data_IF_116959398076
#
_entry.id   IF_116959398076
#
_cell.length_a   1.000
_cell.length_b   1.000
_cell.length_c   1.000
_cell.angle_alpha   90.00
_cell.angle_beta   90.00
_cell.angle_gamma   90.00
#
_symmetry.space_group_name_H-M   'P 1'
#
loop_
_entity.id
_entity.type
_entity.pdbx_description
1 polymer ?
#
# COMPACT_ATOMS: atom_id res chain seq x y z
N UNK A 1 -8.39 -20.40 -13.80
CA UNK A 1 -7.93 -20.37 -13.38
C UNK A 1 -7.99 -19.31 -12.90
N UNK A 2 -8.48 -18.99 -12.78
CA UNK A 2 -7.89 -18.37 -12.69
C UNK A 2 -7.85 -17.59 -11.81
N UNK A 3 -7.42 -16.77 -11.96
CA UNK A 3 -7.20 -16.24 -11.73
C UNK A 3 -7.62 -15.19 -10.56
N UNK A 4 -7.74 -16.04 -9.20
CA UNK A 4 -8.16 -15.80 -8.30
C UNK A 4 -6.97 -15.39 -7.33
N UNK A 5 -5.89 -15.87 -7.55
CA UNK A 5 -4.42 -14.94 -7.36
C UNK A 5 -4.22 -13.50 -7.57
N UNK A 6 -4.86 -12.82 -7.97
CA UNK A 6 -4.61 -11.38 -8.69
C UNK A 6 -4.27 -10.77 -7.77
N UNK A 7 -5.19 -10.78 -6.70
CA UNK A 7 -5.29 -9.74 -5.48
C UNK A 7 -5.26 -10.44 -4.26
N UNK A 8 -4.89 -10.89 -3.20
CA UNK A 8 -4.88 -11.40 -2.18
C UNK A 8 -6.13 -10.76 -1.46
N UNK A 9 -6.73 -11.82 -0.58
CA UNK A 9 -8.17 -11.51 0.25
C UNK A 9 -7.61 -10.42 1.26
N UNK A 10 -6.26 -10.53 2.13
CA UNK A 10 -5.70 -10.13 3.01
C UNK A 10 -4.30 -9.93 2.39
N UNK A 11 -3.76 -8.70 3.27
CA UNK A 11 -2.57 -8.40 2.61
C UNK A 11 -2.43 -7.59 4.12
N UNK A 12 -1.08 -8.49 4.81
CA UNK A 12 -0.46 -8.12 5.82
C UNK A 12 0.26 -6.93 5.70
N UNK A 13 0.56 -5.94 7.04
CA UNK A 13 1.48 -5.05 6.83
C UNK A 13 2.54 -5.15 7.98
N UNK A 14 3.52 -4.33 7.40
CA UNK A 14 4.91 -4.41 8.69
C UNK A 14 5.39 -3.35 8.11
N UNK A 15 5.38 -2.32 10.03
CA UNK A 15 5.80 -0.93 9.72
C UNK A 15 7.18 -0.76 10.06
N UNK A 16 7.93 -0.25 8.72
CA UNK A 16 9.50 -0.46 9.10
C UNK A 16 9.94 1.38 8.74
N UNK A 17 9.01 1.82 8.60
CA UNK A 17 9.07 3.40 8.42
C UNK A 17 8.88 3.90 9.91
N UNK A 18 8.45 3.77 10.81
CA UNK A 18 8.49 4.50 12.49
C UNK A 18 7.28 5.64 12.80
N UNK A 19 5.99 4.88 12.08
CA UNK A 19 4.68 5.22 12.09
C UNK A 19 4.12 6.52 11.07
N UNK A 20 3.66 7.70 11.66
CA UNK A 20 3.38 8.38 10.84
C UNK A 20 3.63 9.93 11.12
N UNK A 21 4.77 10.54 10.40
CA UNK A 21 5.31 11.33 10.22
C UNK A 21 4.90 12.88 11.22
N UNK A 22 5.32 13.70 11.13
CA UNK A 22 4.81 15.03 11.58
C UNK A 22 3.93 16.18 10.45
N UNK A 23 4.56 15.53 9.65
CA UNK A 23 4.26 16.31 7.75
C UNK A 23 3.42 15.74 7.17
N UNK A 24 2.95 14.48 7.70
CA UNK A 24 1.72 13.68 7.01
C UNK A 24 0.46 14.74 7.23
N UNK A 25 -0.24 14.52 6.01
CA UNK A 25 -1.63 15.16 5.94
C UNK A 25 -2.29 14.25 6.03
N UNK A 26 -3.30 14.40 6.95
CA UNK A 26 -4.49 13.63 6.98
C UNK A 26 -6.34 13.83 6.93
N UNK A 27 -7.28 13.34 6.81
CA UNK A 27 -8.51 13.30 6.70
C UNK A 27 -9.04 12.05 7.93
N UNK A 28 -9.24 12.25 8.77
CA UNK A 28 -9.53 10.75 9.60
C UNK A 28 -8.51 9.98 10.07
N UNK A 29 -8.46 8.92 9.75
CA UNK A 29 -7.44 7.97 10.20
C UNK A 29 -6.15 7.48 8.36
N UNK A 30 -7.29 8.43 7.10
CA UNK A 30 -6.24 8.65 6.05
C UNK A 30 -5.19 9.32 6.18
N UNK A 31 -4.34 9.22 5.77
CA UNK A 31 -3.16 9.81 5.88
C UNK A 31 -1.88 9.76 4.53
N UNK A 32 -0.94 10.82 4.35
CA UNK A 32 -0.46 10.48 3.22
C UNK A 32 0.60 11.88 3.64
N UNK A 33 2.36 11.23 3.22
CA UNK A 33 3.38 11.87 2.80
C UNK A 33 2.87 13.21 1.93
N UNK A 34 3.36 14.19 1.77
CA UNK A 34 3.11 15.18 0.83
C UNK A 34 4.52 14.63 -0.36
N UNK A 35 5.02 14.20 -0.20
CA UNK A 35 6.13 14.08 -0.77
C UNK A 35 5.78 12.70 -1.93
N UNK A 36 4.66 12.07 -1.38
CA UNK A 36 4.68 11.23 -2.63
C UNK A 36 3.87 11.54 -4.22
N UNK A 37 3.36 12.45 -3.72
CA UNK A 37 3.42 12.98 -5.11
C UNK A 37 4.52 13.86 -5.76
N UNK A 38 5.35 13.90 -5.85
CA UNK A 38 6.36 14.41 -6.21
C UNK A 38 6.96 13.11 -6.71
N UNK A 39 6.99 11.81 -6.63
CA UNK A 39 7.93 10.45 -6.91
C UNK A 39 7.20 10.16 -8.39
N UNK A 40 8.06 9.62 -8.92
CA UNK A 40 7.52 8.93 -10.47
C UNK A 40 6.96 7.56 -10.23
N UNK A 41 5.51 7.97 -9.54
CA UNK A 41 5.02 6.77 -9.51
C UNK A 41 3.15 7.09 -10.67
N UNK A 42 2.80 5.79 -10.89
CA UNK A 42 1.60 5.97 -11.48
C UNK A 42 0.68 6.72 -9.95
N UNK A 43 -0.39 7.57 -10.64
CA UNK A 43 -1.02 7.68 -9.19
C UNK A 43 -1.68 6.60 -8.54
N UNK A 44 -2.37 5.46 -9.07
CA UNK A 44 -2.60 4.54 -8.32
C UNK A 44 -1.97 3.99 -7.92
N UNK A 45 -0.49 3.81 -7.83
CA UNK A 45 0.42 3.90 -6.82
C UNK A 45 0.38 4.61 -5.52
N UNK A 46 0.48 6.24 -5.96
CA UNK A 46 0.65 6.75 -4.90
C UNK A 46 -0.05 7.09 -3.99
N UNK A 47 -1.81 7.05 -4.33
CA UNK A 47 -2.75 6.68 -3.36
C UNK A 47 -2.57 5.26 -2.52
N UNK A 48 -2.37 4.21 -3.67
CA UNK A 48 -2.08 3.25 -3.05
C UNK A 48 -1.21 3.07 -1.71
N UNK A 49 0.04 3.66 -1.66
CA UNK A 49 0.75 3.74 -0.83
C UNK A 49 0.43 4.30 0.33
N UNK A 50 -0.41 5.73 -0.02
CA UNK A 50 -0.87 6.53 1.45
C UNK A 50 -1.99 5.53 2.22
N UNK A 51 -3.06 4.55 1.13
CA UNK A 51 -4.01 4.04 1.65
C UNK A 51 -3.24 2.55 2.39
N UNK A 52 -2.02 2.35 2.67
CA UNK A 52 -1.46 1.51 2.83
C UNK A 52 -0.71 1.68 4.45
N UNK A 53 -0.03 2.66 4.36
CA UNK A 53 0.34 3.54 5.18
C UNK A 53 -0.88 3.38 6.61
N UNK A 54 -2.06 4.16 6.14
CA UNK A 54 -2.97 4.78 6.92
C UNK A 54 -3.40 3.36 7.50
N UNK A 55 -3.71 1.97 7.41
CA UNK A 55 -3.64 0.49 7.79
C UNK A 55 -2.46 -0.19 8.20
N UNK A 56 -1.55 0.76 8.72
CA UNK A 56 -0.20 0.25 8.99
C UNK A 56 -0.52 -0.16 10.75
N UNK A 57 -1.09 0.84 11.26
CA UNK A 57 -1.47 0.63 12.87
C UNK A 57 -2.55 -0.68 12.98
N UNK A 58 -3.23 -1.16 11.93
CA UNK A 58 -3.86 -2.68 11.87
C UNK A 58 -3.28 -3.83 11.94
N UNK A 59 -2.14 -3.26 10.80
CA UNK A 59 -1.39 -4.97 10.67
C UNK A 59 -1.89 -5.69 9.34
N UNK A 60 -2.69 -4.73 8.73
CA UNK A 60 -3.21 -5.70 7.60
C UNK A 60 -4.27 -4.54 6.70
N UNK A 61 -4.06 -4.86 5.34
CA UNK A 61 -5.38 -4.44 4.88
C UNK A 61 -6.05 -5.39 3.65
N UNK A 62 -7.16 -5.49 3.66
CA UNK A 62 -8.48 -6.02 3.31
C UNK A 62 -8.47 -5.67 2.17
N UNK A 63 -8.96 -6.88 0.64
CA UNK A 63 -8.72 -7.06 -0.59
C UNK A 63 -10.40 -5.47 -0.44
N UNK A 64 -11.27 -5.90 0.32
CA UNK A 64 -12.06 -4.57 -0.08
C UNK A 64 -11.76 -3.22 0.34
N UNK A 65 -10.93 -2.74 1.43
CA UNK A 65 -10.25 -1.48 1.42
C UNK A 65 -9.35 -1.29 0.57
N UNK A 66 -8.76 -2.21 -0.57
CA UNK A 66 -8.04 -2.33 -1.06
C UNK A 66 -9.06 -1.19 -2.41
N UNK A 67 -10.01 -2.23 -2.56
CA UNK A 67 -10.54 -1.61 -3.54
C UNK A 67 -11.54 -0.58 -3.74
N UNK A 68 -11.96 -0.09 -2.28
CA UNK A 68 -12.07 1.23 -1.65
C UNK A 68 -11.21 2.31 -2.09
N UNK A 69 -10.12 2.06 -1.57
CA UNK A 69 -9.02 3.14 -2.04
C UNK A 69 -8.83 3.20 -3.45
N UNK A 70 -8.93 2.27 -3.87
CA UNK A 70 -8.51 2.53 -5.60
C UNK A 70 -10.22 2.07 -6.53
N UNK A 71 -10.79 3.03 -6.13
CA UNK A 71 -12.29 2.39 -6.91
C UNK A 71 -12.39 2.41 -8.05
N UNK A 72 -11.27 3.21 -9.12
CA UNK A 72 -11.06 2.72 -10.59
C UNK A 72 -10.56 1.91 -11.17
N UNK A 73 -9.82 1.18 -10.39
CA UNK A 73 -8.74 0.40 -10.88
C UNK A 73 -9.41 -1.07 -10.24
N UNK A 74 -9.09 -2.15 -11.45
CA UNK A 74 -10.06 -3.67 -11.17
C UNK A 74 -8.44 -4.35 -10.34
N UNK A 75 -9.20 -5.48 -9.45
CA UNK A 75 -8.17 -6.33 -9.14
C UNK A 75 -6.56 -6.25 -9.71
N UNK A 76 -6.62 -6.61 -10.91
CA UNK A 76 -5.49 -6.65 -11.72
C UNK A 76 -4.43 -5.00 -11.30
N UNK A 77 -5.32 -3.84 -11.57
CA UNK A 77 -4.28 -2.48 -11.70
C UNK A 77 -4.02 -2.52 -10.46
N UNK A 78 -4.52 -2.54 -9.19
CA UNK A 78 -4.41 -2.69 -7.33
C UNK A 78 -3.02 -3.49 -7.61
N UNK A 79 -2.61 -4.91 -8.38
CA UNK A 79 -1.73 -5.89 -8.21
C UNK A 79 -0.92 -5.02 -8.84
N UNK A 80 -0.80 -4.74 -10.09
CA UNK A 80 -0.04 -3.71 -10.41
C UNK A 80 0.62 -2.89 -9.63
N UNK A 81 -0.07 -2.14 -9.06
CA UNK A 81 0.09 -1.01 -8.34
C UNK A 81 1.04 -1.12 -6.97
N UNK A 82 0.80 -2.25 -6.62
CA UNK A 82 1.58 -3.29 -5.31
C UNK A 82 3.03 -3.17 -6.26
N UNK A 83 2.92 -3.91 -7.30
CA UNK A 83 4.22 -4.66 -7.63
C UNK A 83 5.21 -3.11 -8.15
N UNK A 84 4.42 -2.56 -8.62
CA UNK A 84 5.13 -0.76 -8.70
C UNK A 84 5.98 -0.02 -7.24
N UNK A 85 4.87 -0.05 -6.64
CA UNK A 85 5.75 -0.03 -5.07
C UNK A 85 6.87 -0.19 -4.76
N UNK A 86 6.83 -2.15 -4.67
CA UNK A 86 7.85 -2.88 -5.11
C UNK A 86 9.16 -2.49 -5.54
N UNK A 87 8.73 -2.40 -6.97
CA UNK A 87 10.08 -1.68 -7.99
C UNK A 87 10.75 -0.46 -7.25
N UNK A 88 10.21 0.55 -7.11
CA UNK A 88 10.02 1.15 -6.44
C UNK A 88 10.55 1.81 -5.02
N UNK A 89 10.67 0.54 -4.36
CA UNK A 89 11.22 0.64 -3.06
C UNK A 89 10.62 1.09 -1.87
N UNK A 90 9.47 1.12 -1.76
CA UNK A 90 8.76 1.70 -0.81
C UNK A 90 7.72 0.92 -0.28
N UNK A 91 7.73 -0.67 -0.96
CA UNK A 91 7.35 -1.97 -0.25
C UNK A 91 8.38 -2.96 -0.46
N UNK A 92 9.03 -3.83 0.56
CA UNK A 92 9.46 -5.48 0.38
C UNK A 92 8.84 -6.08 0.84
N UNK A 93 8.71 -7.13 0.06
CA UNK A 93 8.13 -8.56 0.87
C UNK A 93 8.44 -9.02 1.60
N UNK A 94 7.63 -9.30 2.89
CA UNK A 94 7.70 -10.07 4.00
C UNK A 94 7.13 -11.43 4.04
N UNK A 95 8.25 -12.40 3.80
CA UNK A 95 8.29 -13.68 4.01
C UNK A 95 7.33 -14.01 5.24
N UNK A 96 8.28 -13.61 6.39
CA UNK A 96 7.37 -14.02 7.64
C UNK A 96 5.82 -13.28 8.37
N UNK A 97 5.83 -12.19 7.28
CA UNK A 97 4.15 -11.81 7.35
C UNK A 97 2.77 -12.69 6.34
N UNK A 98 3.77 -13.80 5.74
CA UNK A 98 2.86 -14.74 4.92
C UNK A 98 3.11 -14.44 3.58
N UNK A 99 2.16 -15.04 2.66
CA UNK A 99 3.01 -14.73 1.57
C UNK A 99 2.20 -13.41 0.76
N UNK A 100 1.02 -13.09 1.45
CA UNK A 100 0.70 -11.78 0.97
C UNK A 100 1.07 -10.62 2.09
N UNK A 101 2.55 -10.70 2.32
CA UNK A 101 3.23 -9.88 3.56
C UNK A 101 3.69 -8.69 3.24
N UNK A 102 4.08 -7.57 3.55
CA UNK A 102 4.86 -6.62 3.02
C UNK A 102 5.13 -5.91 4.03
N UNK A 103 6.57 -5.18 3.81
CA UNK A 103 7.33 -4.29 4.74
C UNK A 103 7.20 -2.90 4.11
N UNK A 104 6.13 -1.84 4.54
CA UNK A 104 5.95 -0.56 4.44
C UNK A 104 7.33 0.00 4.49
N UNK A 105 7.95 0.56 3.67
CA UNK A 105 9.29 1.44 3.91
C UNK A 105 8.96 2.74 3.64
N UNK A 106 9.59 4.12 4.70
CA UNK A 106 9.20 5.42 4.38
C UNK A 106 10.19 5.60 2.93
N UNK A 107 9.52 6.94 2.59
CA UNK A 107 10.04 8.28 0.97
C UNK A 107 11.41 8.29 1.43
N UNK A 108 12.02 8.19 0.81
CA UNK A 108 13.56 8.64 0.69
C UNK A 108 15.29 7.86 0.77
#
# INVERSE_FOLDING_TARGET
MKNEGTLAEVVFLRDVRGGRPENAVGIGEFWYEPEIWSLPLSPAAKVLYAGLCSFLGHGEIHRKDLRATLKDSSDEGIAEALEELVRNKLLEPASEAGPSGYAVRAIG
#
